data_IF_768885338289
#
_entry.id   IF_768885338289
#
_cell.length_a   1.000
_cell.length_b   1.000
_cell.length_c   1.000
_cell.angle_alpha   90.00
_cell.angle_beta   90.00
_cell.angle_gamma   90.00
#
_symmetry.space_group_name_H-M   'P 1'
#
loop_
_entity.id
_entity.type
_entity.pdbx_description
1 polymer ?
#
# COMPACT_ATOMS: atom_id res chain seq x y z
N UNK A 1 -27.03 48.78 7.64
CA UNK A 1 -25.43 48.53 6.93
C UNK A 1 -24.31 47.72 7.57
N UNK A 2 -24.56 46.15 7.14
CA UNK A 2 -23.33 45.43 7.62
C UNK A 2 -22.56 45.23 6.19
N UNK A 3 -21.05 45.24 6.21
CA UNK A 3 -20.56 45.14 5.09
C UNK A 3 -20.08 43.86 5.18
N UNK A 4 -20.83 42.61 3.95
CA UNK A 4 -20.27 42.44 3.01
C UNK A 4 -19.36 41.11 3.68
N UNK A 5 -19.63 39.81 3.26
CA UNK A 5 -19.11 38.60 2.65
C UNK A 5 -17.49 37.83 2.68
N UNK A 6 -17.27 37.88 3.84
CA UNK A 6 -16.10 36.75 4.19
C UNK A 6 -16.54 35.49 3.35
N UNK A 7 -15.71 35.71 2.01
CA UNK A 7 -15.07 33.91 1.17
C UNK A 7 -14.07 33.48 1.95
N UNK A 8 -14.98 32.65 3.19
CA UNK A 8 -14.23 31.42 3.48
C UNK A 8 -14.29 30.32 2.24
N UNK A 9 -13.27 30.12 1.72
CA UNK A 9 -12.99 28.90 0.55
C UNK A 9 -12.77 28.42 1.42
N UNK A 10 -13.55 26.89 1.64
CA UNK A 10 -13.56 25.47 2.58
C UNK A 10 -11.67 25.09 2.56
N UNK A 11 -10.59 25.33 3.04
CA UNK A 11 -9.32 24.93 4.02
C UNK A 11 -8.95 23.49 3.64
N UNK A 12 -10.30 22.89 3.13
CA UNK A 12 -10.10 21.37 2.47
C UNK A 12 -10.11 20.82 0.90
N UNK A 13 -10.49 21.96 0.49
CA UNK A 13 -10.72 21.85 -1.00
C UNK A 13 -9.64 22.50 -1.61
N UNK A 14 -8.88 23.40 -1.08
CA UNK A 14 -7.22 23.36 -1.21
C UNK A 14 -6.25 22.36 -0.87
N UNK A 15 -6.40 21.91 0.26
CA UNK A 15 -5.42 21.10 0.60
C UNK A 15 -5.48 19.40 0.18
N UNK A 16 -6.93 19.15 -0.28
CA UNK A 16 -7.06 17.69 -1.63
C UNK A 16 -6.70 17.76 -2.57
N UNK A 17 -6.53 19.44 -3.50
CA UNK A 17 -5.56 19.63 -4.76
C UNK A 17 -4.62 19.23 -4.54
N UNK A 18 -3.48 19.95 -3.65
CA UNK A 18 -2.57 20.18 -3.15
C UNK A 18 -1.90 18.91 -2.83
N UNK A 19 -2.12 17.90 -1.87
CA UNK A 19 -2.04 16.50 -1.84
C UNK A 19 -2.04 15.65 -3.68
N UNK A 20 -3.42 15.98 -4.64
CA UNK A 20 -2.96 15.24 -6.05
C UNK A 20 -2.26 15.86 -6.79
N UNK A 21 -1.70 17.02 -6.54
CA UNK A 21 -0.70 17.83 -7.65
C UNK A 21 0.68 17.07 -6.91
N UNK A 22 1.08 17.23 -5.63
CA UNK A 22 1.82 16.72 -4.95
C UNK A 22 2.04 14.89 -5.53
N UNK A 23 1.01 14.35 -5.55
CA UNK A 23 0.80 12.71 -5.67
C UNK A 23 1.41 12.44 -7.37
N UNK A 24 0.62 13.62 -8.03
CA UNK A 24 1.26 13.80 -9.46
C UNK A 24 2.74 13.87 -9.95
N UNK A 25 3.47 14.91 -9.25
CA UNK A 25 4.69 15.36 -9.34
C UNK A 25 5.41 14.49 -8.47
N UNK A 26 5.12 13.27 -7.53
CA UNK A 26 6.35 12.63 -7.38
C UNK A 26 6.02 11.61 -8.08
N UNK A 27 5.09 10.67 -8.76
CA UNK A 27 4.77 9.97 -9.68
C UNK A 27 5.48 10.44 -10.67
N UNK A 28 5.85 11.56 -11.47
CA UNK A 28 6.25 11.32 -12.94
C UNK A 28 7.96 11.87 -12.62
N UNK A 29 8.51 12.02 -11.38
CA UNK A 29 9.73 12.40 -10.79
C UNK A 29 10.67 11.19 -10.38
N UNK A 30 10.11 9.87 -10.12
CA UNK A 30 10.45 8.43 -9.45
C UNK A 30 10.92 7.69 -10.58
N UNK A 31 12.37 7.39 -10.61
CA UNK A 31 12.35 6.00 -11.18
C UNK A 31 11.49 4.69 -10.81
N UNK A 32 10.59 4.31 -11.62
CA UNK A 32 9.37 3.05 -11.53
C UNK A 32 10.38 2.28 -10.75
N UNK A 33 11.70 1.99 -12.01
CA UNK A 33 12.46 0.76 -11.76
C UNK A 33 12.62 0.16 -10.72
N UNK A 34 13.59 1.04 -10.41
CA UNK A 34 14.11 0.41 -8.43
C UNK A 34 12.83 0.54 -7.69
N UNK A 35 11.96 1.21 -7.86
CA UNK A 35 10.63 1.14 -6.65
C UNK A 35 10.20 0.07 -6.79
N UNK A 36 9.86 -0.37 -8.21
CA UNK A 36 9.13 -1.57 -8.10
C UNK A 36 10.33 -3.33 -7.36
N UNK A 37 11.20 -3.12 -7.61
CA UNK A 37 11.86 -3.95 -6.74
C UNK A 37 11.76 -3.91 -5.33
N UNK A 38 11.73 -2.64 -4.71
CA UNK A 38 11.46 -2.56 -3.49
C UNK A 38 10.38 -3.02 -2.58
N UNK A 39 9.12 -2.50 -3.97
CA UNK A 39 7.91 -2.64 -3.72
C UNK A 39 7.31 -4.22 -3.71
N UNK A 40 8.11 -5.31 -4.58
CA UNK A 40 8.40 -6.71 -4.88
C UNK A 40 8.56 -6.80 -3.34
N UNK A 41 9.80 -6.30 -2.52
CA UNK A 41 10.21 -7.05 -1.26
C UNK A 41 9.78 -6.76 -0.22
N UNK A 42 8.98 -5.96 -0.35
CA UNK A 42 7.74 -5.51 0.44
C UNK A 42 6.82 -6.45 0.27
N UNK A 43 5.99 -6.72 -0.56
CA UNK A 43 5.41 -7.27 -0.79
C UNK A 43 5.34 -8.88 -0.33
N UNK A 44 6.87 -9.26 -0.58
CA UNK A 44 7.23 -10.80 0.03
C UNK A 44 6.73 -10.40 1.27
N UNK A 45 7.98 -10.10 1.85
CA UNK A 45 7.47 -9.88 3.10
C UNK A 45 6.23 -9.69 3.77
N UNK A 46 5.00 -9.28 3.36
CA UNK A 46 3.88 -9.31 3.59
C UNK A 46 3.33 -10.43 3.47
N UNK A 47 3.75 -11.46 2.20
CA UNK A 47 2.80 -12.70 2.11
C UNK A 47 3.57 -13.35 3.23
N UNK A 48 5.19 -13.66 3.54
CA UNK A 48 5.33 -14.11 4.38
C UNK A 48 5.00 -13.85 6.05
N UNK A 49 4.47 -13.05 6.16
CA UNK A 49 3.83 -12.43 7.70
C UNK A 49 1.76 -13.02 7.21
N UNK A 50 1.66 -12.67 6.33
CA UNK A 50 0.08 -12.85 6.22
C UNK A 50 0.06 -13.62 5.09
N UNK A 51 0.18 -14.88 4.92
CA UNK A 51 -0.17 -16.02 4.02
C UNK A 51 -1.70 -16.17 3.59
N UNK A 52 -2.82 -15.27 4.41
CA UNK A 52 -4.00 -16.27 3.70
C UNK A 52 -4.80 -14.33 3.58
N UNK A 53 -3.75 -13.42 2.70
CA UNK A 53 -4.37 -12.60 2.36
C UNK A 53 -4.77 -12.76 1.12
N UNK A 54 -4.49 -13.68 -0.01
CA UNK A 54 -5.30 -13.83 -1.01
C UNK A 54 -6.38 -14.51 -0.88
N UNK A 55 -6.90 -14.42 0.46
CA UNK A 55 -8.33 -15.36 0.93
C UNK A 55 -9.35 -13.85 0.95
N UNK A 56 -8.59 -12.68 1.04
CA UNK A 56 -9.25 -11.68 1.45
C UNK A 56 -10.23 -11.35 0.05
N UNK A 57 -11.07 -11.07 -0.32
CA UNK A 57 -12.36 -11.04 -1.06
C UNK A 57 -12.53 -9.77 -0.72
N UNK A 58 -12.00 -8.81 -1.49
CA UNK A 58 -13.23 -7.08 -1.53
C UNK A 58 -13.83 -7.62 -2.33
N UNK A 59 -15.01 -6.39 -2.03
CA UNK A 59 -15.89 -6.14 -3.52
C UNK A 59 -15.22 -4.57 -3.96
N UNK A 60 -14.29 -4.13 -3.05
CA UNK A 60 -14.41 -2.27 -4.13
C UNK A 60 -13.05 -2.67 -5.45
N UNK A 61 -13.52 -2.32 -6.22
CA UNK A 61 -12.56 -2.52 -7.10
C UNK A 61 -11.53 -1.65 -7.47
N UNK A 62 -11.31 -0.71 -6.29
CA UNK A 62 -9.74 -0.43 -5.97
C UNK A 62 -8.99 -1.39 -5.33
N UNK A 63 -9.20 -1.72 -4.01
CA UNK A 63 -8.66 -3.02 -3.39
C UNK A 63 -8.47 -4.13 -4.39
N UNK A 64 -9.40 -4.33 -5.27
CA UNK A 64 -9.16 -5.75 -6.32
C UNK A 64 -7.82 -5.17 -6.84
N UNK A 65 -7.69 -4.46 -7.50
CA UNK A 65 -6.72 -3.69 -8.02
C UNK A 65 -5.54 -4.57 -7.30
N UNK A 66 -5.45 -3.26 -6.62
CA UNK A 66 -4.52 -3.46 -5.27
C UNK A 66 -3.39 -4.94 -5.23
N UNK A 67 -4.53 -5.99 -4.79
CA UNK A 67 -4.55 -7.23 -4.79
C UNK A 67 -3.79 -7.96 -5.50
N UNK A 68 -4.56 -7.50 -7.11
CA UNK A 68 -3.82 -8.01 -8.30
C UNK A 68 -2.25 -8.11 -8.31
N UNK A 69 -1.65 -6.58 -7.93
CA UNK A 69 -0.68 -5.87 -8.05
C UNK A 69 0.49 -6.97 -7.06
N UNK A 70 -0.35 -6.80 -5.85
CA UNK A 70 0.35 -7.84 -5.07
C UNK A 70 0.30 -8.93 -5.62
N UNK A 71 -0.52 -10.33 -5.97
CA UNK A 71 -0.33 -11.07 -6.67
C UNK A 71 0.87 -11.44 -7.72
N UNK A 72 1.09 -9.90 -8.62
CA UNK A 72 1.89 -10.01 -9.71
C UNK A 72 3.45 -9.95 -9.19
N UNK A 73 3.50 -9.19 -8.01
CA UNK A 73 4.85 -8.74 -7.20
C UNK A 73 5.31 -10.47 -6.44
N UNK A 74 4.17 -11.07 -5.73
CA UNK A 74 4.45 -12.26 -5.53
C UNK A 74 5.47 -13.35 -6.26
N UNK A 75 4.08 -13.28 -7.61
CA UNK A 75 4.41 -14.37 -8.72
C UNK A 75 6.23 -14.09 -8.85
N UNK A 76 6.27 -12.57 -9.14
CA UNK A 76 7.57 -12.29 -9.36
C UNK A 76 8.96 -12.36 -8.69
N UNK A 77 8.60 -12.51 -7.06
CA UNK A 77 9.72 -12.98 -6.49
C UNK A 77 9.63 -14.80 -6.24
N UNK A 78 8.80 -15.29 -6.96
CA UNK A 78 8.59 -16.82 -6.58
C UNK A 78 9.35 -17.18 -7.90
N UNK A 79 8.96 -16.35 -9.27
CA UNK A 79 9.81 -16.52 -10.02
C UNK A 79 10.51 -15.45 -11.36
N UNK A 80 11.56 -14.91 -10.72
CA UNK A 80 12.03 -13.71 -11.61
C UNK A 80 12.62 -13.89 -13.15
N UNK A 81 11.19 -13.85 -13.72
CA UNK A 81 11.12 -13.81 -15.60
C UNK A 81 10.70 -12.70 -15.42
N UNK A 82 11.17 -12.18 -17.38
CA UNK A 82 10.73 -10.84 -17.58
C UNK A 82 9.34 -10.95 -17.89
N UNK A 83 8.85 -11.94 -18.30
CA UNK A 83 6.88 -11.95 -18.11
C UNK A 83 6.60 -11.84 -16.84
N UNK A 84 6.77 -12.01 -16.03
CA UNK A 84 6.39 -11.84 -14.57
C UNK A 84 6.96 -10.90 -13.99
N UNK A 85 7.98 -10.02 -14.20
CA UNK A 85 8.40 -8.20 -14.54
C UNK A 85 7.47 -7.41 -15.00
N UNK A 86 7.35 -7.84 -16.55
CA UNK A 86 6.18 -7.23 -17.67
C UNK A 86 4.99 -6.98 -16.42
N UNK A 87 4.19 -8.12 -16.07
CA UNK A 87 3.01 -8.11 -15.20
C UNK A 87 3.09 -7.30 -13.95
N UNK A 88 4.11 -7.65 -13.40
CA UNK A 88 4.25 -6.14 -12.49
C UNK A 88 4.16 -4.61 -12.58
N UNK A 89 4.70 -4.39 -14.14
CA UNK A 89 4.71 -3.25 -14.43
C UNK A 89 3.28 -2.98 -14.64
N UNK A 90 2.88 -3.71 -15.63
CA UNK A 90 0.99 -3.30 -15.99
C UNK A 90 0.34 -3.47 -14.87
N UNK A 91 0.31 -4.48 -13.63
CA UNK A 91 -0.01 -4.26 -12.56
C UNK A 91 -0.09 -3.10 -12.07
N UNK A 92 0.42 -2.66 -11.72
CA UNK A 92 1.28 -0.97 -11.04
C UNK A 92 0.78 0.01 -12.13
N UNK A 93 1.02 0.41 -13.29
CA UNK A 93 0.43 1.31 -14.15
C UNK A 93 -1.33 0.92 -14.28
N UNK A 94 -2.17 0.00 -13.81
CA UNK A 94 -3.72 -0.11 -13.57
C UNK A 94 -4.06 0.19 -12.17
N UNK A 95 -3.21 0.31 -11.79
CA UNK A 95 -3.33 1.42 -9.98
C UNK A 95 -3.64 2.77 -10.24
N UNK A 96 -5.09 3.31 -9.54
CA UNK A 96 -4.84 4.93 -9.50
C UNK A 96 -3.75 5.38 -9.19
N UNK A 97 -3.72 7.18 -9.81
CA UNK A 97 -2.09 7.78 -8.67
C UNK A 97 -2.29 7.78 -7.79
N UNK A 98 -3.45 7.94 -7.02
CA UNK A 98 -3.29 7.82 -5.59
C UNK A 98 -3.12 6.75 -4.81
N UNK A 99 -3.58 5.53 -5.26
CA UNK A 99 -2.99 4.00 -4.83
C UNK A 99 -1.62 4.31 -4.90
N UNK A 100 -0.81 4.42 -5.77
CA UNK A 100 0.58 4.60 -6.34
C UNK A 100 1.19 5.41 -5.31
N UNK A 101 0.77 6.44 -5.08
CA UNK A 101 1.27 7.40 -4.08
C UNK A 101 1.19 6.76 -3.02
N UNK A 102 0.35 6.42 -2.43
CA UNK A 102 0.12 5.64 -0.94
C UNK A 102 0.62 4.14 -0.52
N UNK A 103 0.90 3.18 -1.61
CA UNK A 103 2.20 2.26 -1.72
C UNK A 103 3.02 2.84 -2.06
N UNK A 104 3.69 3.76 -2.63
CA UNK A 104 5.04 4.83 -2.38
C UNK A 104 6.00 5.17 -0.88
N UNK A 105 4.26 5.82 -0.67
CA UNK A 105 4.82 6.55 0.90
C UNK A 105 4.89 4.69 2.27
N UNK A 106 4.04 4.08 1.89
CA UNK A 106 4.23 2.98 2.45
C UNK A 106 5.91 1.92 2.13
N UNK A 107 5.71 1.80 1.20
CA UNK A 107 7.32 0.70 0.96
C UNK A 107 8.37 2.22 1.34
N UNK A 108 8.31 3.17 1.02
CA UNK A 108 9.76 4.05 1.67
C UNK A 108 9.50 3.96 3.03
N UNK A 109 8.64 4.13 3.66
CA UNK A 109 8.47 3.62 5.04
C UNK A 109 8.39 2.40 5.91
N UNK A 110 8.55 1.47 5.34
CA UNK A 110 8.80 0.39 5.30
C UNK A 110 10.46 0.25 5.49
N UNK A 111 10.94 0.45 4.47
CA UNK A 111 12.53 0.49 5.33
C UNK A 111 12.98 1.38 6.05
N UNK A 112 12.08 1.87 6.65
CA UNK A 112 12.44 2.36 8.50
C UNK A 112 12.38 1.68 8.82
N UNK A 113 11.30 0.72 8.74
CA UNK A 113 11.12 -0.59 10.17
C UNK A 113 9.60 -0.03 10.69
N UNK A 114 8.82 0.71 9.84
CA UNK A 114 7.28 0.77 10.54
C UNK A 114 6.44 -0.34 9.72
N UNK A 115 5.14 -0.89 10.55
CA UNK A 115 4.52 -2.06 10.63
C UNK A 115 3.81 -2.24 9.28
N UNK A 116 3.76 -2.98 8.85
CA UNK A 116 3.00 -4.15 7.99
C UNK A 116 1.30 -3.68 7.46
N UNK A 117 0.75 -3.42 8.65
CA UNK A 117 -0.32 -3.12 8.94
C UNK A 117 -1.64 -2.12 7.63
N UNK A 118 -0.44 -1.24 7.15
CA UNK A 118 -0.86 -0.16 6.42
C UNK A 118 -1.19 -0.86 5.22
N UNK A 119 -0.29 -1.93 4.57
CA UNK A 119 -0.16 -2.30 3.28
C UNK A 119 -1.74 -3.55 3.34
N UNK A 120 -1.95 -4.11 4.71
CA UNK A 120 -3.24 -4.77 5.02
C UNK A 120 -4.23 -4.23 4.87
N UNK A 121 -4.47 -3.19 5.14
CA UNK A 121 -5.28 -2.03 4.87
C UNK A 121 -5.49 -1.75 3.55
N UNK A 122 -4.52 -1.42 2.23
CA UNK A 122 -4.51 -0.91 1.42
C UNK A 122 -4.93 -2.48 0.40
N UNK A 123 -4.92 -3.59 0.64
CA UNK A 123 -5.34 -4.49 0.43
C UNK A 123 -6.86 -4.80 0.65
N UNK A 124 -7.40 -4.22 1.58
CA UNK A 124 -9.10 -4.30 1.69
C UNK A 124 -8.77 -5.11 3.12
N UNK A 125 -7.88 -5.46 3.76
CA UNK A 125 -7.93 -6.64 5.19
C UNK A 125 -8.57 -5.11 6.15
N UNK A 126 -9.41 -5.77 6.64
CA UNK A 126 -10.37 -5.39 7.88
C UNK A 126 -9.11 -4.51 8.97
N UNK A 127 -9.03 -3.03 9.43
CA UNK A 127 -7.92 -2.77 10.80
C UNK A 127 -8.19 -3.66 12.23
N UNK A 128 -9.31 -3.73 12.32
CA UNK A 128 -10.04 -5.20 13.27
C UNK A 128 -9.41 -6.40 12.94
N UNK A 129 -9.02 -6.78 11.94
CA UNK A 129 -8.68 -8.35 11.35
C UNK A 129 -7.33 -8.04 11.69
N UNK A 130 -6.60 -7.17 11.45
CA UNK A 130 -5.08 -6.83 11.85
C UNK A 130 -4.59 -6.72 13.17
N UNK A 131 -5.78 -5.88 14.16
CA UNK A 131 -5.70 -6.25 15.39
C UNK A 131 -5.44 -7.96 16.24
N UNK A 132 -5.58 -8.90 15.51
CA UNK A 132 -5.86 -10.19 15.94
C UNK A 132 -4.85 -10.85 16.09
N UNK A 133 -3.59 -10.12 15.56
CA UNK A 133 -1.88 -11.11 15.44
C UNK A 133 -1.53 -11.38 16.65
N UNK A 134 -1.16 -12.62 17.86
CA UNK A 134 -1.41 -12.80 18.83
C UNK A 134 0.40 -12.63 18.94
N UNK A 135 0.54 -11.08 19.37
CA UNK A 135 1.82 -11.54 20.18
C UNK A 135 2.28 -12.83 21.23
N UNK A 136 3.06 -13.62 20.09
CA UNK A 136 3.32 -14.71 20.92
C UNK A 136 4.38 -13.69 22.00
N UNK A 137 4.58 -13.06 23.00
CA UNK A 137 4.88 -13.10 24.10
C UNK A 137 5.41 -14.52 24.75
N UNK A 138 6.54 -14.96 24.64
CA UNK A 138 7.01 -16.11 25.37
C UNK A 138 6.97 -16.35 26.85
N UNK A 139 6.08 -17.23 27.00
CA UNK A 139 5.92 -17.44 28.67
C UNK A 139 6.40 -18.71 28.88
N UNK A 140 7.95 -18.65 29.53
CA UNK A 140 8.84 -19.82 29.80
C UNK A 140 7.96 -20.55 30.42
N UNK A 141 8.13 -22.21 30.47
CA UNK A 141 7.85 -23.07 31.48
C UNK A 141 8.69 -22.61 32.28
N UNK A 142 8.01 -22.67 33.68
CA UNK A 142 8.60 -22.78 35.00
C UNK A 142 7.30 -24.07 35.06
N UNK A 143 7.77 -24.93 35.44
CA UNK A 143 8.75 -25.68 36.64
C UNK A 143 8.17 -26.36 37.58
N UNK A 144 8.19 -27.37 37.85
CA UNK A 144 8.20 -28.89 39.36
C UNK A 144 6.82 -28.64 39.37
#
# INVERSE_FOLDING_TARGET
>A
MDPSFSQRWPANMLGSMLSFASAVFDDRMTDDEIFLYDFVDVVRDLFLCHPNLLETTSHDKTHRRVLRCFVACRRFAEDPHERNYARVVSAWTDLAARSRHELRKVVRSSRTGMPSNTLLVLAGVKEAEVADVPRRAGGRPSGL
#
